data_IF_815858189831
#
_entry.id   IF_815858189831
#
_cell.length_a   1.000
_cell.length_b   1.000
_cell.length_c   1.000
_cell.angle_alpha   90.00
_cell.angle_beta   90.00
_cell.angle_gamma   90.00
#
_symmetry.space_group_name_H-M   'P 1'
#
loop_
_entity.id
_entity.type
_entity.pdbx_description
1 polymer ?
#
# COMPACT_ATOMS: atom_id res chain seq x y z
N UNK A 1 4.83 9.67 -63.14
CA UNK A 1 5.86 8.98 -63.60
C UNK A 1 7.26 10.48 -63.50
N UNK A 2 7.98 10.43 -62.13
CA UNK A 2 9.49 9.96 -62.43
C UNK A 2 10.67 11.37 -62.82
N UNK A 3 11.27 11.73 -62.45
CA UNK A 3 12.23 11.52 -61.81
C UNK A 3 13.03 12.09 -60.59
N UNK A 4 13.46 12.07 -59.37
CA UNK A 4 14.91 12.07 -58.73
C UNK A 4 15.34 13.24 -58.21
N UNK A 5 15.33 13.55 -57.01
CA UNK A 5 16.07 14.10 -56.02
C UNK A 5 17.98 14.38 -56.16
N UNK A 6 18.05 15.27 -55.62
CA UNK A 6 19.73 15.14 -55.22
C UNK A 6 20.11 14.42 -53.89
N UNK A 7 21.55 14.97 -54.21
CA UNK A 7 22.20 15.45 -52.77
C UNK A 7 23.70 14.45 -52.53
N UNK A 8 24.68 14.81 -52.81
CA UNK A 8 25.66 16.01 -52.79
C UNK A 8 25.82 15.65 -51.01
N UNK A 9 27.21 14.88 -51.37
CA UNK A 9 28.04 14.33 -49.99
C UNK A 9 28.36 15.97 -48.81
N UNK A 10 28.43 15.70 -47.67
CA UNK A 10 29.07 16.43 -46.56
C UNK A 10 29.50 15.63 -45.23
N UNK A 11 30.85 15.45 -45.42
CA UNK A 11 31.23 14.90 -43.83
C UNK A 11 31.17 15.99 -42.73
N UNK A 12 31.34 15.09 -41.60
CA UNK A 12 31.69 15.91 -40.31
C UNK A 12 31.85 15.19 -39.09
N UNK A 13 33.31 15.20 -38.61
CA UNK A 13 33.88 14.31 -37.21
C UNK A 13 32.91 15.31 -36.12
N UNK A 14 32.84 14.70 -35.47
CA UNK A 14 32.83 15.08 -34.07
C UNK A 14 32.87 13.82 -33.28
N UNK A 15 33.84 14.19 -32.11
CA UNK A 15 34.53 13.18 -31.10
C UNK A 15 33.32 12.82 -29.81
N UNK A 16 32.99 11.65 -29.80
CA UNK A 16 32.48 11.58 -28.72
C UNK A 16 33.16 11.01 -27.80
N UNK A 17 33.30 11.71 -26.45
CA UNK A 17 33.74 11.55 -25.10
C UNK A 17 33.03 10.46 -24.45
N UNK A 18 34.05 9.71 -23.50
CA UNK A 18 33.24 8.52 -22.87
C UNK A 18 33.76 8.17 -21.83
N UNK A 19 33.14 8.96 -20.73
CA UNK A 19 33.14 8.67 -19.29
C UNK A 19 33.03 7.20 -19.03
N UNK A 20 34.49 6.99 -18.11
CA UNK A 20 34.35 5.78 -17.99
C UNK A 20 34.13 6.13 -16.48
N UNK A 21 32.66 5.32 -15.64
CA UNK A 21 32.44 5.40 -14.29
C UNK A 21 32.63 4.06 -13.67
N UNK A 22 33.62 3.81 -13.09
CA UNK A 22 33.99 2.74 -12.57
C UNK A 22 32.83 2.72 -11.36
N UNK A 23 31.75 2.12 -11.21
CA UNK A 23 31.06 1.18 -10.28
C UNK A 23 31.40 0.51 -9.57
N UNK A 24 32.35 0.02 -8.36
CA UNK A 24 32.39 -0.90 -7.29
C UNK A 24 31.13 -1.73 -6.76
N UNK A 25 31.22 -3.01 -7.30
CA UNK A 25 29.49 -3.57 -6.59
C UNK A 25 30.30 -3.95 -4.97
N UNK A 26 29.33 -3.37 -4.12
CA UNK A 26 29.83 -3.82 -2.97
C UNK A 26 28.89 -5.13 -2.87
N UNK A 27 29.36 -7.20 -3.00
CA UNK A 27 28.62 -7.59 -2.12
C UNK A 27 28.93 -7.67 -0.75
N UNK A 28 27.40 -6.90 -0.13
CA UNK A 28 26.75 -7.32 1.20
C UNK A 28 26.82 -8.78 0.67
N UNK A 29 26.91 -9.71 1.49
CA UNK A 29 26.31 -10.67 2.08
C UNK A 29 25.34 -10.99 2.94
N UNK A 30 24.06 -10.94 2.29
CA UNK A 30 22.68 -10.81 2.68
C UNK A 30 22.90 -12.79 3.85
N UNK A 31 22.99 -11.92 4.86
CA UNK A 31 22.16 -12.77 6.27
C UNK A 31 20.86 -13.40 6.36
N UNK A 32 20.65 -14.94 5.92
CA UNK A 32 19.52 -15.76 5.92
C UNK A 32 18.85 -15.10 7.02
N UNK A 33 18.23 -14.26 6.80
CA UNK A 33 16.50 -14.12 7.77
C UNK A 33 15.91 -15.06 7.95
N UNK A 34 15.13 -16.13 9.05
CA UNK A 34 14.32 -16.86 9.35
C UNK A 34 13.48 -16.98 8.75
N UNK A 35 12.54 -17.77 8.32
CA UNK A 35 11.22 -17.88 7.39
C UNK A 35 10.66 -17.82 8.65
N UNK A 36 9.79 -16.62 9.40
CA UNK A 36 8.58 -16.66 10.03
C UNK A 36 7.78 -15.58 9.95
N UNK A 37 7.76 -14.58 9.34
CA UNK A 37 7.32 -12.96 10.09
C UNK A 37 7.29 -12.27 8.35
N UNK A 38 7.20 -12.77 7.16
CA UNK A 38 7.58 -11.62 6.13
C UNK A 38 6.48 -12.14 5.27
N UNK A 39 5.15 -13.02 5.63
CA UNK A 39 4.07 -13.34 4.37
C UNK A 39 2.96 -12.44 4.49
N UNK A 40 3.10 -11.38 6.06
CA UNK A 40 1.78 -10.32 5.99
C UNK A 40 2.70 -9.35 5.28
N UNK A 41 3.90 -8.45 5.87
CA UNK A 41 4.07 -7.16 5.02
C UNK A 41 3.87 -6.80 3.86
N UNK A 42 4.45 -8.53 2.72
CA UNK A 42 3.94 -8.30 1.11
C UNK A 42 2.56 -7.45 0.68
N UNK A 43 1.51 -7.35 1.50
CA UNK A 43 0.32 -7.05 1.10
C UNK A 43 -0.07 -5.47 1.34
N UNK A 44 0.83 -5.15 2.39
CA UNK A 44 0.40 -3.67 2.71
C UNK A 44 0.72 -2.69 2.01
N UNK A 45 -0.25 -1.20 2.16
CA UNK A 45 0.34 0.03 1.30
C UNK A 45 1.10 0.51 1.82
N UNK A 46 2.19 0.86 0.89
CA UNK A 46 3.36 1.66 0.88
C UNK A 46 3.12 2.60 2.36
N UNK A 47 3.82 3.23 3.12
CA UNK A 47 3.82 3.85 4.30
C UNK A 47 3.11 3.95 5.42
N UNK A 48 2.43 2.39 5.50
CA UNK A 48 1.78 1.85 6.81
C UNK A 48 3.28 0.90 7.48
N UNK A 49 3.40 1.12 8.73
CA UNK A 49 4.50 0.92 9.96
C UNK A 49 3.89 -0.99 9.64
N UNK A 50 4.99 -1.83 9.74
CA UNK A 50 4.59 -3.24 9.59
C UNK A 50 3.94 -3.71 10.84
N UNK A 51 4.35 -3.16 12.01
CA UNK A 51 3.53 -3.19 12.89
C UNK A 51 1.95 -3.21 12.64
N UNK A 52 1.92 -2.04 12.52
CA UNK A 52 0.08 -1.43 12.35
C UNK A 52 -0.42 -2.40 11.50
N UNK A 53 0.19 -2.48 10.54
CA UNK A 53 0.47 -3.37 8.89
C UNK A 53 -0.47 -4.57 9.36
N UNK A 54 0.61 -5.27 10.62
CA UNK A 54 -0.18 -6.98 10.90
C UNK A 54 -1.36 -6.50 11.94
N UNK A 55 -1.10 -5.37 12.74
CA UNK A 55 -2.60 -5.15 13.93
C UNK A 55 -3.76 -5.50 12.95
N UNK A 56 -3.86 -4.42 12.21
CA UNK A 56 -4.67 -4.27 11.09
C UNK A 56 -5.14 -5.58 9.84
N UNK A 57 -4.30 -6.11 9.72
CA UNK A 57 -4.29 -7.78 8.92
C UNK A 57 -4.90 -8.86 10.28
N UNK A 58 -4.65 -8.64 11.34
CA UNK A 58 -5.27 -9.96 12.46
C UNK A 58 -6.45 -8.79 12.55
N UNK A 59 -7.12 -8.07 12.69
CA UNK A 59 -8.40 -7.43 12.87
C UNK A 59 -9.12 -7.94 11.64
N UNK A 60 -8.75 -7.52 10.20
CA UNK A 60 -9.08 -7.67 9.04
C UNK A 60 -9.36 -9.26 9.15
N UNK A 61 -8.75 -10.32 8.91
CA UNK A 61 -9.07 -11.74 8.80
C UNK A 61 -10.08 -12.23 9.79
N UNK A 62 -9.61 -11.59 11.26
CA UNK A 62 -11.09 -12.04 12.28
C UNK A 62 -12.33 -11.48 11.99
N UNK A 63 -12.35 -10.21 11.21
CA UNK A 63 -13.83 -9.69 10.40
C UNK A 63 -14.23 -10.64 9.51
N UNK A 64 -13.30 -11.12 8.65
CA UNK A 64 -14.10 -11.99 7.69
C UNK A 64 -14.52 -13.19 7.82
N UNK A 65 -13.50 -13.83 8.99
CA UNK A 65 -14.03 -15.04 9.31
C UNK A 65 -15.07 -15.15 10.56
N UNK A 66 -15.56 -14.17 11.02
CA UNK A 66 -16.46 -13.71 12.16
C UNK A 66 -17.70 -12.69 11.57
N UNK A 67 -18.48 -13.04 9.90
CA UNK A 67 -19.35 -12.33 9.64
C UNK A 67 -19.36 -10.43 10.16
N UNK A 68 -18.07 -10.33 9.79
CA UNK A 68 -17.68 -8.64 10.46
C UNK A 68 -18.13 -8.24 11.56
N UNK A 69 -18.20 -9.23 12.86
CA UNK A 69 -17.82 -9.09 14.25
C UNK A 69 -16.37 -8.89 14.45
N UNK A 70 -16.39 -7.11 15.03
CA UNK A 70 -14.74 -7.43 16.11
C UNK A 70 -14.12 -8.50 16.76
N UNK A 71 -12.76 -8.48 16.70
CA UNK A 71 -12.02 -9.36 17.75
C UNK A 71 -12.83 -8.72 19.01
N UNK A 72 -12.41 -9.65 20.18
CA UNK A 72 -13.13 -9.38 21.49
C UNK A 72 -11.89 -7.89 21.69
N UNK A 73 -12.90 -6.69 22.37
CA UNK A 73 -12.41 -5.12 22.58
C UNK A 73 -11.52 -4.94 21.78
N UNK A 74 -11.49 -5.32 20.36
CA UNK A 74 -11.88 -3.83 19.01
C UNK A 74 -13.27 -3.80 18.91
N UNK A 75 -13.07 -2.63 19.27
CA UNK A 75 -14.63 -1.41 19.06
C UNK A 75 -14.92 -1.51 17.58
N UNK A 76 -15.83 -1.90 17.12
CA UNK A 76 -16.65 -2.39 15.60
C UNK A 76 -17.87 -1.63 15.39
N UNK A 77 -17.70 0.12 14.73
CA UNK A 77 -19.09 0.25 14.44
C UNK A 77 -19.16 0.64 12.62
N UNK A 78 -20.57 1.02 12.40
CA UNK A 78 -20.16 1.14 11.15
C UNK A 78 -19.77 2.25 10.68
N UNK A 79 -19.27 3.30 9.53
CA UNK A 79 -18.38 3.98 8.94
C UNK A 79 -18.98 4.58 8.21
N UNK A 80 -19.31 6.37 8.10
CA UNK A 80 -20.76 6.72 7.84
C UNK A 80 -19.95 7.05 6.16
N UNK A 81 -18.69 7.40 6.07
CA UNK A 81 -17.89 7.84 4.53
C UNK A 81 -18.44 9.37 4.71
N UNK A 82 -19.14 9.84 5.68
CA UNK A 82 -19.90 11.55 5.40
C UNK A 82 -19.28 12.33 4.69
N UNK A 83 -17.86 12.65 5.23
CA UNK A 83 -16.19 13.73 4.31
C UNK A 83 -16.07 13.11 2.84
N UNK A 84 -17.01 12.00 2.59
CA UNK A 84 -16.16 11.45 1.08
C UNK A 84 -14.79 10.86 1.31
N UNK A 85 -13.89 10.76 2.21
CA UNK A 85 -12.69 10.62 1.37
C UNK A 85 -12.30 8.82 0.97
N UNK A 86 -13.95 7.84 1.60
CA UNK A 86 -13.58 6.60 0.75
C UNK A 86 -14.36 6.63 -0.66
N UNK A 87 -14.53 5.62 -1.55
CA UNK A 87 -15.32 5.08 -2.53
C UNK A 87 -17.11 5.44 -1.96
N UNK A 88 -17.97 6.09 -2.88
CA UNK A 88 -18.71 5.98 -2.62
C UNK A 88 -19.79 4.88 -2.54
N UNK A 89 -21.12 4.65 -1.97
CA UNK A 89 -21.60 3.28 -1.89
C UNK A 89 -21.11 2.32 -1.37
N UNK A 90 -20.15 2.32 -0.74
CA UNK A 90 -19.77 0.91 0.00
C UNK A 90 -20.38 0.99 1.28
N UNK A 91 -20.50 -0.45 1.89
CA UNK A 91 -21.02 -0.81 3.04
C UNK A 91 -20.25 -0.93 3.98
N UNK A 92 -19.26 0.63 4.99
CA UNK A 92 -17.97 0.42 5.54
C UNK A 92 -18.80 0.07 7.18
N UNK A 93 -17.83 -0.92 7.69
CA UNK A 93 -17.44 -0.91 8.91
C UNK A 93 -15.80 -0.23 9.26
N UNK A 94 -15.63 0.02 10.71
CA UNK A 94 -14.50 0.03 11.09
C UNK A 94 -14.23 -0.17 12.46
N UNK A 95 -13.05 -0.84 12.95
CA UNK A 95 -12.47 -1.33 14.25
C UNK A 95 -11.61 -0.21 14.49
N UNK A 96 -11.49 -0.58 16.31
CA UNK A 96 -10.15 -0.47 15.97
C UNK A 96 -8.85 -1.61 16.57
N UNK A 97 -7.77 -1.26 15.89
CA UNK A 97 -6.61 -1.98 15.37
C UNK A 97 -5.59 -2.74 16.60
N UNK A 98 -5.75 -1.70 17.57
CA UNK A 98 -4.85 -1.32 19.56
C UNK A 98 -6.11 -1.30 20.43
N UNK A 99 -6.05 -2.40 20.87
CA UNK A 99 -6.80 -2.37 22.67
C UNK A 99 -5.93 -1.90 23.18
N UNK A 100 -6.57 0.18 23.72
CA UNK A 100 -5.75 0.65 24.44
C UNK A 100 -6.35 1.72 25.43
N UNK A 101 -5.80 1.95 26.31
CA UNK A 101 -6.55 3.44 27.26
C UNK A 101 -5.31 4.20 27.58
N UNK A 102 -5.46 5.29 27.24
CA UNK A 102 -6.53 6.21 25.77
C UNK A 102 -6.69 5.57 24.73
N UNK A 103 -7.88 5.22 24.01
CA UNK A 103 -7.83 4.43 22.48
C UNK A 103 -7.09 5.37 21.72
N UNK A 104 -6.19 4.22 20.91
CA UNK A 104 -5.40 4.45 20.00
C UNK A 104 -6.68 5.34 18.95
N UNK A 105 -6.18 6.06 18.08
CA UNK A 105 -6.46 6.79 17.17
C UNK A 105 -6.36 5.83 15.46
N UNK A 106 -5.70 4.76 15.62
CA UNK A 106 -5.38 3.82 14.03
C UNK A 106 -6.84 2.94 14.26
N UNK A 107 -7.20 3.02 12.68
CA UNK A 107 -8.33 2.34 12.41
C UNK A 107 -7.68 1.53 11.22
N UNK A 108 -8.57 0.07 11.16
CA UNK A 108 -8.90 -0.28 10.31
C UNK A 108 -10.88 -0.03 9.47
N UNK A 109 -11.17 0.48 8.41
CA UNK A 109 -12.41 0.56 7.41
C UNK A 109 -12.26 -0.66 6.76
N UNK A 110 -13.07 -1.52 6.82
CA UNK A 110 -13.67 -2.51 5.89
C UNK A 110 -14.89 -2.33 4.69
N UNK A 111 -14.78 -2.23 3.66
CA UNK A 111 -16.40 -2.40 2.81
C UNK A 111 -16.72 -4.03 2.79
N UNK A 112 -17.62 -3.91 3.43
CA UNK A 112 -18.56 -5.27 3.49
C UNK A 112 -18.82 -5.97 2.21
N UNK A 113 -18.97 -5.07 1.49
CA UNK A 113 -19.46 -5.61 -0.31
C UNK A 113 -18.40 -5.89 -1.20
N UNK A 114 -17.39 -5.10 -0.87
CA UNK A 114 -15.84 -5.63 -1.33
C UNK A 114 -14.63 -5.14 -0.61
N UNK A 115 -14.69 -6.69 0.36
CA UNK A 115 -13.36 -6.42 1.58
C UNK A 115 -11.81 -6.64 0.71
N UNK A 116 -12.01 -7.06 -0.18
CA UNK A 116 -10.67 -7.72 -1.05
C UNK A 116 -10.35 -6.04 -1.70
N UNK A 117 -9.25 -5.50 -1.57
CA UNK A 117 -9.40 -4.50 -2.38
C UNK A 117 -10.01 -2.97 -1.74
N UNK A 118 -11.30 -3.00 -1.08
CA UNK A 118 -11.10 -1.73 -0.55
C UNK A 118 -11.80 -2.02 1.30
N UNK A 119 -10.22 -1.90 1.77
CA UNK A 119 -10.24 -1.49 3.06
C UNK A 119 -9.21 -0.87 3.00
N UNK A 120 -9.53 -0.05 3.70
CA UNK A 120 -8.47 1.28 4.47
C UNK A 120 -7.69 1.59 5.55
N UNK A 121 -6.33 1.24 6.12
CA UNK A 121 -6.15 1.88 7.00
C UNK A 121 -5.98 3.23 7.36
N UNK A 122 -6.60 3.90 8.72
CA UNK A 122 -6.06 4.98 8.82
C UNK A 122 -4.81 5.28 10.36
N UNK A 123 -4.34 6.14 10.57
CA UNK A 123 -3.15 6.23 11.69
C UNK A 123 -3.78 7.55 12.61
N UNK A 124 -4.69 8.60 11.67
CA UNK A 124 -5.41 9.40 12.58
C UNK A 124 -6.65 9.53 12.55
N UNK A 125 -7.55 8.86 13.15
CA UNK A 125 -9.10 8.79 13.57
C UNK A 125 -9.78 9.52 12.51
N UNK A 126 -9.41 9.11 11.06
CA UNK A 126 -10.21 9.31 10.14
C UNK A 126 -10.00 10.83 9.70
N UNK A 127 -8.53 11.15 9.83
CA UNK A 127 -8.06 13.27 9.78
C UNK A 127 -8.32 12.90 8.10
N UNK A 128 -8.79 13.91 7.35
CA UNK A 128 -8.38 14.18 6.00
C UNK A 128 -6.93 13.78 5.20
N UNK A 129 -6.82 12.95 4.31
CA UNK A 129 -5.76 12.14 3.48
C UNK A 129 -5.27 11.58 4.60
N UNK A 130 -5.10 10.97 5.35
CA UNK A 130 -5.25 9.40 6.77
C UNK A 130 -5.24 8.38 6.58
N UNK A 131 -6.28 7.93 5.09
CA UNK A 131 -6.57 6.42 4.36
C UNK A 131 -5.43 6.16 3.68
N UNK A 132 -4.65 4.86 4.24
CA UNK A 132 -4.05 4.17 3.11
C UNK A 132 -4.55 2.43 2.57
N UNK A 133 -4.59 2.28 1.52
CA UNK A 133 -5.81 1.29 1.02
C UNK A 133 -4.78 -0.14 1.67
N UNK A 134 -5.28 -0.50 2.30
CA UNK A 134 -4.94 -1.57 3.52
C UNK A 134 -4.11 -2.96 2.77
N UNK A 135 -5.08 -3.53 1.72
CA UNK A 135 -5.11 -4.52 0.68
C UNK A 135 -5.09 -3.93 -0.15
N UNK A 136 -3.79 -4.34 -1.19
CA UNK A 136 -3.96 -3.96 -2.74
C UNK A 136 -4.20 -5.56 -3.36
N UNK A 137 -5.14 -5.39 -4.26
CA UNK A 137 -5.44 -6.53 -4.88
C UNK A 137 -3.99 -7.03 -5.60
N UNK A 138 -4.20 -8.13 -5.60
CA UNK A 138 -2.60 -8.93 -5.94
C UNK A 138 -2.70 -9.00 -7.91
#
# INVERSE_FOLDING_TARGET
>A
MGIIMRRVTVALCGALSIFALTTSAHASEATPLSPERAVVSANCSPGVQPQDCNAAAFVYNYALSHNFNGPPNHKAHPYGNTDGQLPAGGDYITYDIYVTTPRSDQRIVIDKNNPSGNSWYTHDHYEPGSFYQFFLVA
#
